data_IF_221050112566
#
_entry.id   IF_221050112566
#
_cell.length_a   1.000
_cell.length_b   1.000
_cell.length_c   1.000
_cell.angle_alpha   90.00
_cell.angle_beta   90.00
_cell.angle_gamma   90.00
#
_symmetry.space_group_name_H-M   'P 1'
#
loop_
_entity.id
_entity.type
_entity.pdbx_description
1 polymer ?
#
# COMPACT_ATOMS: atom_id res chain seq x y z
N UNK A 1 17.75 12.72 -7.51
CA UNK A 1 16.51 13.40 -5.94
C UNK A 1 15.72 12.63 -6.61
N UNK A 2 15.14 12.51 -5.09
CA UNK A 2 14.13 11.57 -5.08
C UNK A 2 12.84 12.15 -3.85
N UNK A 3 11.95 12.42 -4.33
CA UNK A 3 10.50 12.69 -3.57
C UNK A 3 10.06 11.33 -2.56
N UNK A 4 9.92 11.72 -1.27
CA UNK A 4 9.28 10.53 -0.39
C UNK A 4 8.13 11.02 0.31
N UNK A 5 7.45 10.47 0.70
CA UNK A 5 5.96 10.00 0.99
C UNK A 5 5.58 9.23 2.12
N UNK A 6 5.60 9.72 3.17
CA UNK A 6 4.68 8.49 4.54
C UNK A 6 3.68 9.03 4.69
N UNK A 7 3.27 7.64 4.79
CA UNK A 7 1.97 7.45 5.12
C UNK A 7 1.58 6.28 6.40
N UNK A 8 1.07 6.56 7.43
CA UNK A 8 0.48 5.83 8.24
C UNK A 8 -0.60 5.35 8.42
N UNK A 9 -0.52 3.99 8.06
CA UNK A 9 -1.33 2.92 7.97
C UNK A 9 -1.22 1.70 9.21
N UNK A 10 -2.60 0.68 9.17
CA UNK A 10 -3.70 1.03 9.02
C UNK A 10 -4.47 2.26 9.96
N UNK A 11 -5.45 2.38 9.44
CA UNK A 11 -6.36 3.28 10.16
C UNK A 11 -6.53 3.08 11.82
N UNK A 12 -6.53 3.98 12.68
CA UNK A 12 -5.87 3.92 13.71
C UNK A 12 -4.42 4.03 14.26
N UNK A 13 -3.89 4.03 13.47
CA UNK A 13 -1.85 4.42 13.24
C UNK A 13 -1.39 5.75 13.33
N UNK A 14 -0.82 6.30 14.32
CA UNK A 14 -0.75 7.54 14.16
C UNK A 14 -1.62 8.71 14.26
N UNK A 15 -1.46 9.40 12.79
CA UNK A 15 -2.41 10.37 12.82
C UNK A 15 -3.34 9.86 11.91
N UNK A 16 -3.50 8.56 11.69
CA UNK A 16 -4.90 7.99 10.55
C UNK A 16 -5.93 7.46 11.39
N UNK A 17 -6.89 7.97 11.60
CA UNK A 17 -8.31 7.74 11.71
C UNK A 17 -9.26 8.16 11.18
N UNK A 18 -10.47 7.20 12.14
CA UNK A 18 -11.60 6.99 11.48
C UNK A 18 -12.95 7.45 12.54
N UNK A 19 -13.73 8.55 12.13
CA UNK A 19 -14.82 9.59 12.66
C UNK A 19 -15.54 8.27 13.14
N UNK A 20 -16.30 7.21 12.51
CA UNK A 20 -17.04 5.85 12.96
C UNK A 20 -16.23 5.20 13.80
N UNK A 21 -17.16 4.24 13.82
CA UNK A 21 -16.54 2.57 15.20
C UNK A 21 -15.99 1.81 14.17
N UNK A 22 -14.55 1.39 14.24
CA UNK A 22 -14.04 0.78 13.58
C UNK A 22 -14.80 -1.23 13.76
N UNK A 23 -15.86 -1.39 12.90
CA UNK A 23 -16.75 -2.55 13.03
C UNK A 23 -16.53 -3.18 11.88
N UNK A 24 -15.73 -2.38 10.39
CA UNK A 24 -14.85 -3.59 9.92
C UNK A 24 -14.15 -4.17 9.95
N UNK A 25 -14.04 -5.62 9.28
CA UNK A 25 -12.62 -6.37 9.40
C UNK A 25 -11.67 -6.17 9.41
N UNK A 26 -10.61 -5.32 9.96
CA UNK A 26 -8.99 -5.56 9.54
C UNK A 26 -8.32 -6.75 9.21
N UNK A 27 -7.99 -6.29 8.01
CA UNK A 27 -7.36 -7.46 7.65
C UNK A 27 -5.64 -7.54 6.33
N UNK A 28 -5.50 -7.72 5.54
CA UNK A 28 -4.04 -7.25 4.78
C UNK A 28 -5.04 -6.53 3.76
N UNK A 29 -5.52 -8.06 3.13
CA UNK A 29 -6.02 -7.22 2.06
C UNK A 29 -7.21 -6.42 1.88
N UNK A 30 -7.85 -5.97 2.83
CA UNK A 30 -8.85 -4.74 3.27
C UNK A 30 -8.03 -3.48 3.12
N UNK A 31 -6.49 -3.79 3.92
CA UNK A 31 -5.50 -2.61 3.93
C UNK A 31 -4.67 -2.16 2.67
N UNK A 32 -4.56 -3.38 1.73
CA UNK A 32 -4.14 -3.21 0.54
C UNK A 32 -5.17 -2.33 -0.27
N UNK A 33 -6.23 -2.47 -0.39
CA UNK A 33 -7.27 -1.49 -0.98
C UNK A 33 -7.34 -0.48 -0.56
N UNK A 34 -7.68 -0.06 0.65
CA UNK A 34 -7.02 1.40 1.14
C UNK A 34 -5.78 1.82 0.85
N UNK A 35 -4.84 1.49 0.92
CA UNK A 35 -3.43 2.30 0.43
C UNK A 35 -3.64 2.45 -0.99
N UNK A 36 -4.10 1.23 -1.27
CA UNK A 36 -4.34 1.78 -3.33
C UNK A 36 -5.30 2.53 -3.59
N UNK A 37 -6.39 2.46 -2.34
CA UNK A 37 -7.13 4.33 -3.50
C UNK A 37 -6.76 5.49 -2.35
N UNK A 38 -6.12 5.60 -1.34
CA UNK A 38 -5.82 6.66 -1.28
C UNK A 38 -4.46 7.39 -1.97
N UNK A 39 -3.37 6.34 -2.62
CA UNK A 39 -2.71 6.33 -3.39
C UNK A 39 -3.49 7.16 -4.82
N UNK A 40 -3.88 6.17 -5.16
CA UNK A 40 -4.45 6.81 -6.87
C UNK A 40 -5.95 7.81 -6.88
N UNK A 41 -6.28 7.24 -5.63
CA UNK A 41 -7.86 8.35 -5.69
C UNK A 41 -7.70 9.49 -5.16
N UNK A 42 -6.67 9.75 -4.08
CA UNK A 42 -6.81 11.08 -2.80
C UNK A 42 -5.65 12.01 -3.73
N UNK A 43 -4.08 10.82 -3.18
CA UNK A 43 -3.29 11.97 -3.15
C UNK A 43 -2.82 11.73 -4.88
N UNK A 44 -2.59 11.21 -5.75
CA UNK A 44 -2.09 11.57 -6.88
C UNK A 44 -3.31 12.50 -7.66
N UNK A 45 -4.58 12.93 -7.70
CA UNK A 45 -5.38 13.21 -8.24
C UNK A 45 -4.72 14.84 -7.77
N UNK A 46 -4.62 14.43 -6.28
CA UNK A 46 -4.25 16.32 -5.78
C UNK A 46 -2.78 16.43 -6.39
N UNK A 47 -2.00 15.46 -6.63
CA UNK A 47 -0.98 16.11 -6.95
C UNK A 47 -0.46 15.15 -8.22
N UNK A 48 -0.74 15.79 -9.63
CA UNK A 48 -0.65 15.34 -10.76
C UNK A 48 0.43 15.58 -11.56
N UNK A 49 1.39 16.30 -10.84
CA UNK A 49 2.82 16.90 -11.46
C UNK A 49 3.92 15.42 -11.07
N UNK A 50 3.35 14.39 -9.95
CA UNK A 50 3.78 13.34 -9.83
C UNK A 50 3.82 11.91 -10.85
N UNK A 51 2.37 11.96 -11.89
CA UNK A 51 2.29 11.03 -12.66
C UNK A 51 3.46 10.67 -13.59
N UNK A 52 4.46 11.30 -13.39
CA UNK A 52 5.46 11.15 -15.03
C UNK A 52 6.90 10.38 -13.99
N UNK A 53 6.64 10.30 -12.80
CA UNK A 53 7.92 9.94 -12.06
C UNK A 53 7.83 8.80 -11.44
N UNK A 54 9.07 7.70 -11.64
CA UNK A 54 9.12 6.64 -11.21
C UNK A 54 8.52 6.30 -10.07
N UNK A 55 7.66 5.19 -9.54
CA UNK A 55 7.30 5.31 -8.01
C UNK A 55 7.61 4.09 -7.66
N UNK A 56 8.29 4.30 -6.50
CA UNK A 56 8.75 3.30 -5.81
C UNK A 56 8.17 3.00 -4.47
N UNK A 57 7.72 1.16 -3.85
CA UNK A 57 7.22 1.37 -2.27
C UNK A 57 8.31 0.61 -1.38
N UNK A 58 8.19 1.83 -0.70
CA UNK A 58 9.31 0.55 0.57
C UNK A 58 9.20 0.20 2.15
N UNK A 59 8.79 -0.40 2.88
CA UNK A 59 9.00 -0.19 3.65
C UNK A 59 9.38 -1.46 4.88
N UNK A 60 9.30 -1.84 5.97
CA UNK A 60 10.06 -2.70 6.78
C UNK A 60 8.95 -3.21 7.95
N UNK A 61 9.75 -4.37 8.29
CA UNK A 61 8.85 -5.61 9.11
C UNK A 61 7.28 -5.80 8.34
N UNK A 62 5.97 -5.92 9.00
CA UNK A 62 4.75 -6.19 8.83
C UNK A 62 4.38 -5.50 7.13
N UNK A 63 5.04 -4.59 6.89
CA UNK A 63 4.92 -3.75 5.27
C UNK A 63 5.58 -4.95 4.32
N UNK A 64 6.42 -5.72 4.68
CA UNK A 64 6.67 -6.72 3.72
C UNK A 64 5.79 -8.17 3.70
N UNK A 65 4.08 -7.53 3.86
CA UNK A 65 2.85 -8.71 3.84
C UNK A 65 2.00 -7.87 2.82
N UNK A 66 2.12 -6.48 3.08
CA UNK A 66 1.18 -5.73 2.46
C UNK A 66 1.79 -4.44 1.28
N UNK A 67 3.21 -4.61 0.84
CA UNK A 67 3.77 -4.25 0.08
C UNK A 67 3.19 -4.72 -1.27
N UNK A 68 3.91 -6.36 -0.78
CA UNK A 68 3.92 -7.42 -2.55
C UNK A 68 2.61 -7.14 -3.06
N UNK A 69 1.30 -7.44 -1.79
CA UNK A 69 -0.16 -7.37 -2.17
C UNK A 69 -0.40 -5.94 -3.13
N UNK A 70 0.32 -4.48 -2.59
CA UNK A 70 -0.25 -3.80 -3.36
C UNK A 70 0.44 -3.14 -4.44
N UNK A 71 1.98 -3.84 -4.73
CA UNK A 71 2.27 -3.93 -6.00
C UNK A 71 1.58 -4.84 -7.10
N UNK A 72 1.52 -5.83 -6.85
CA UNK A 72 0.06 -6.70 -7.55
C UNK A 72 -0.88 -5.68 -7.66
N UNK A 73 -2.10 -5.21 -6.88
CA UNK A 73 -3.02 -4.36 -6.80
C UNK A 73 -2.46 -3.82 -8.38
N UNK A 74 -1.90 -2.86 -8.05
CA UNK A 74 -1.61 -1.82 -8.96
C UNK A 74 -1.16 -1.98 -10.29
N UNK A 75 -0.70 -3.07 -10.60
CA UNK A 75 0.44 -3.74 -11.97
C UNK A 75 -1.19 -4.34 -12.37
N UNK A 76 -2.11 -4.67 -11.76
CA UNK A 76 -3.24 -5.48 -12.72
C UNK A 76 -4.31 -4.42 -12.46
N UNK A 77 -4.46 -3.15 -12.27
CA UNK A 77 -5.02 -2.15 -12.40
C UNK A 77 -4.97 -1.34 -13.55
N UNK A 78 -3.22 -1.43 -13.70
CA UNK A 78 -2.71 -0.62 -14.96
C UNK A 78 -3.08 -1.44 -16.05
N UNK A 79 -2.90 -2.76 -15.95
CA UNK A 79 -2.52 -3.99 -17.01
C UNK A 79 -4.40 -3.91 -17.61
N UNK A 80 -5.62 -3.57 -16.82
CA UNK A 80 -7.26 -4.20 -16.91
C UNK A 80 -7.16 -2.11 -17.57
N UNK A 81 -6.81 -1.01 -17.10
CA UNK A 81 -6.74 0.40 -17.67
C UNK A 81 -5.91 0.40 -19.79
N UNK A 82 -4.69 -0.18 -19.35
CA UNK A 82 -4.36 -0.48 -20.86
C UNK A 82 -4.76 -1.29 -22.37
N UNK A 83 -5.03 -2.24 -21.37
CA UNK A 83 -6.01 -2.91 -22.41
C UNK A 83 -7.37 -2.65 -23.20
N UNK A 84 -7.78 -1.88 -21.60
CA UNK A 84 -9.43 -1.18 -22.22
C UNK A 84 -8.94 -0.02 -23.08
N UNK A 85 -7.90 0.52 -23.48
CA UNK A 85 -7.83 1.35 -23.94
C UNK A 85 -7.44 1.37 -25.13
N UNK A 86 -7.62 1.26 -26.51
CA UNK A 86 -7.24 0.91 -27.79
C UNK A 86 -5.95 1.93 -27.90
N UNK A 87 -4.83 0.83 -28.27
CA UNK A 87 -3.43 1.02 -28.71
C UNK A 87 -2.67 2.60 -29.03
N UNK A 88 -2.27 3.41 -27.63
CA UNK A 88 -1.47 4.55 -28.27
C UNK A 88 -0.35 4.51 -27.35
N UNK A 89 0.60 4.10 -27.88
CA UNK A 89 2.42 4.18 -27.22
C UNK A 89 2.91 3.80 -26.50
N UNK A 90 3.37 3.27 -25.88
CA UNK A 90 4.85 3.07 -24.83
C UNK A 90 5.31 3.33 -23.65
N UNK A 91 4.26 2.60 -22.52
CA UNK A 91 4.69 2.67 -20.92
C UNK A 91 5.32 1.37 -21.01
N UNK A 92 6.22 1.00 -20.66
CA UNK A 92 6.75 -0.25 -20.35
C UNK A 92 7.06 -0.23 -18.44
N UNK A 93 6.38 -0.61 -18.17
CA UNK A 93 6.54 -0.75 -16.29
C UNK A 93 6.95 -1.40 -15.87
N UNK A 94 7.30 -2.72 -16.40
CA UNK A 94 8.42 -3.27 -15.88
C UNK A 94 9.96 -2.75 -15.56
N UNK A 95 10.00 -1.57 -15.93
CA UNK A 95 10.93 -0.67 -15.20
C UNK A 95 10.72 0.56 -13.98
N UNK A 96 9.54 0.30 -14.13
CA UNK A 96 9.23 2.00 -12.53
C UNK A 96 8.51 1.02 -11.63
N UNK A 97 8.07 0.15 -11.56
CA UNK A 97 7.59 -0.24 -9.80
C UNK A 97 8.42 -1.25 -9.54
N UNK A 98 9.01 -0.89 -8.11
CA UNK A 98 9.71 -1.92 -7.18
C UNK A 98 9.69 -1.68 -5.94
N UNK A 99 9.37 -2.88 -5.16
CA UNK A 99 9.15 -3.25 -3.94
C UNK A 99 10.74 -3.31 -3.41
N UNK A 100 10.69 -2.69 -2.19
CA UNK A 100 11.96 -2.79 -1.45
C UNK A 100 11.49 -3.46 0.07
N UNK A 101 11.64 -4.57 0.37
CA UNK A 101 10.79 -4.69 1.93
C UNK A 101 12.16 -5.44 2.58
N UNK A 102 12.37 -5.51 3.38
CA UNK A 102 12.99 -6.09 4.49
C UNK A 102 12.53 -6.63 5.63
N UNK A 103 13.09 -8.20 6.11
CA UNK A 103 12.66 -8.86 7.06
C UNK A 103 11.24 -8.86 7.86
N UNK A 104 10.79 -10.33 7.99
CA UNK A 104 10.01 -10.77 8.56
C UNK A 104 10.21 -11.59 9.48
N UNK A 105 10.72 -11.25 10.53
CA UNK A 105 11.45 -11.79 11.54
C UNK A 105 9.88 -12.44 12.43
N UNK A 106 9.68 -13.14 12.28
CA UNK A 106 8.93 -14.33 13.62
C UNK A 106 9.51 -14.65 14.60
N UNK A 107 8.80 -13.52 16.04
CA UNK A 107 9.48 -13.99 17.13
C UNK A 107 8.35 -14.46 17.88
N UNK A 108 7.91 -15.74 17.82
CA UNK A 108 6.64 -16.53 19.12
C UNK A 108 7.00 -16.31 20.33
N UNK A 109 5.86 -16.02 21.27
CA UNK A 109 5.96 -16.43 21.97
C UNK A 109 5.84 -15.36 23.24
N UNK A 110 4.72 -14.66 24.04
CA UNK A 110 4.83 -14.57 25.27
C UNK A 110 3.39 -14.68 25.59
N UNK A 111 3.07 -15.56 26.30
CA UNK A 111 1.87 -16.22 26.91
C UNK A 111 2.16 -15.14 28.14
N UNK A 112 0.59 -14.15 28.28
CA UNK A 112 0.16 -13.75 29.37
C UNK A 112 -0.15 -14.65 30.20
N UNK A 113 0.05 -15.07 31.66
CA UNK A 113 -1.30 -15.59 32.85
C UNK A 113 -2.26 -15.15 32.86
N UNK A 114 -3.28 -15.90 32.30
CA UNK A 114 -4.65 -15.71 32.62
C UNK A 114 -4.89 -15.05 34.12
N UNK A 115 -4.85 -13.61 34.87
CA UNK A 115 -5.72 -13.98 36.40
C UNK A 115 -6.83 -13.75 36.33
N UNK A 116 -7.80 -14.52 36.71
CA UNK A 116 -8.80 -15.29 37.40
C UNK A 116 -9.41 -14.16 38.73
N UNK A 117 -10.14 -13.17 38.92
CA UNK A 117 -10.89 -13.14 40.16
C UNK A 117 -12.19 -12.80 39.97
#
# INVERSE_FOLDING_TARGET
MANIMFLYQPVGTGFSYKRTSITEKISDTVEIVRVHEFLQKVWLNKHPEFYSNPFYVAGDSYSGKIIPGLVQKISKVMFYYYMNKRIDEHFNMNRYLKAISRDMAYSTQTTSPQRHI
#
